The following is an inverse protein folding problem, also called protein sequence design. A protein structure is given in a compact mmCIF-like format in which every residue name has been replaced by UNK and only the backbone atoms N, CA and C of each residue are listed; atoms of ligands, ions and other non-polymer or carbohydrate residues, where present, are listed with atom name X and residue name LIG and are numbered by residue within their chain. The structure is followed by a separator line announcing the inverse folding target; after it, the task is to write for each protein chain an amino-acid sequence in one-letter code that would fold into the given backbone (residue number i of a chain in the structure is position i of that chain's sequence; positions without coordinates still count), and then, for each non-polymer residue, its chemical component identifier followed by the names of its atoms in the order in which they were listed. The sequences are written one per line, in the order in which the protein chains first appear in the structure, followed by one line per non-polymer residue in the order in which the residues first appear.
data_IF_405841271017
#
_entry.id   IF_405841271017
#
_cell.length_a   1.000
_cell.length_b   1.000
_cell.length_c   1.000
_cell.angle_alpha   90.00
_cell.angle_beta   90.00
_cell.angle_gamma   90.00
#
_symmetry.space_group_name_H-M   'P 1'
#
loop_
_entity.id
_entity.type
_entity.pdbx_description
1 polymer ?
#
# COMPACT_ATOMS: atom_id res chain seq x y z
N UNK A 1 -14.60 -27.47 4.78
CA UNK A 1 -13.04 -27.16 4.61
C UNK A 1 -14.02 -25.57 4.02
N UNK A 2 -14.25 -24.90 4.28
CA UNK A 2 -14.61 -23.57 4.54
C UNK A 2 -13.66 -22.49 3.88
N UNK A 3 -14.53 -22.41 2.89
CA UNK A 3 -13.53 -21.03 1.78
C UNK A 3 -13.91 -19.90 2.65
N UNK A 4 -13.23 -19.30 3.22
CA UNK A 4 -13.55 -18.36 3.25
C UNK A 4 -13.72 -16.76 2.20
N UNK A 5 -14.57 -16.51 1.65
CA UNK A 5 -15.12 -16.01 0.78
C UNK A 5 -15.18 -14.77 1.39
N UNK A 6 -14.92 -13.68 2.44
CA UNK A 6 -15.00 -12.78 3.28
C UNK A 6 -13.43 -12.71 3.32
N UNK A 7 -12.35 -12.80 3.08
CA UNK A 7 -11.51 -12.65 3.67
C UNK A 7 -10.72 -11.38 2.18
N UNK A 8 -10.33 -10.56 2.30
CA UNK A 8 -9.50 -9.57 1.69
C UNK A 8 -7.95 -10.42 1.53
N UNK A 9 -7.99 -10.31 0.57
CA UNK A 9 -6.21 -9.97 0.31
C UNK A 9 -5.33 -8.54 -0.31
N UNK A 10 -4.63 -8.09 0.28
CA UNK A 10 -3.94 -6.98 0.00
C UNK A 10 -2.70 -7.68 -0.97
N UNK A 11 -3.05 -7.21 -1.83
CA UNK A 11 -2.36 -7.48 -3.31
C UNK A 11 -1.13 -6.54 -3.14
N UNK A 12 0.11 -6.50 -2.98
CA UNK A 12 1.43 -5.65 -3.03
C UNK A 12 2.59 -5.73 -4.00
N UNK A 13 2.45 -4.75 -4.65
CA UNK A 13 3.76 -4.44 -5.85
C UNK A 13 4.89 -3.86 -5.46
N UNK A 14 5.90 -4.92 -5.93
CA UNK A 14 7.06 -4.32 -4.99
C UNK A 14 8.03 -3.87 -5.74
N UNK A 15 8.88 -3.00 -5.80
CA UNK A 15 9.80 -2.76 -6.91
C UNK A 15 10.57 -1.85 -6.67
N UNK A 16 11.08 -1.12 -7.21
CA UNK A 16 12.38 -0.19 -7.33
C UNK A 16 11.11 1.10 -8.47
N UNK A 17 11.23 2.08 -7.90
CA UNK A 17 10.38 3.25 -9.08
C UNK A 17 10.95 2.96 -10.77
N UNK A 18 10.35 3.12 -11.31
CA UNK A 18 10.33 2.79 -13.24
C UNK A 18 10.44 2.00 -13.79
N UNK A 19 9.57 0.47 -12.49
CA UNK A 19 10.24 -0.80 -12.82
C UNK A 19 8.83 -1.26 -13.78
N UNK A 20 8.16 -0.51 -13.21
CA UNK A 20 6.63 -0.80 -14.14
C UNK A 20 5.32 -1.05 -13.07
N UNK A 21 5.59 -0.62 -11.80
CA UNK A 21 4.78 -0.78 -10.69
C UNK A 21 3.45 -0.54 -11.05
N UNK A 22 3.28 0.46 -11.51
CA UNK A 22 1.56 0.90 -11.97
C UNK A 22 1.05 0.09 -12.91
N UNK A 23 2.02 -0.29 -13.90
CA UNK A 23 1.51 -1.08 -15.13
C UNK A 23 1.00 -2.12 -15.01
N UNK A 24 2.05 -2.86 -14.14
CA UNK A 24 1.41 -4.15 -13.75
C UNK A 24 -0.10 -3.91 -12.55
N UNK A 25 -0.03 -3.02 -11.95
CA UNK A 25 -0.87 -2.95 -10.54
C UNK A 25 -2.00 -2.66 -11.48
N UNK A 26 -2.01 -1.77 -12.41
CA UNK A 26 -3.52 -1.96 -13.05
C UNK A 26 -4.00 -2.90 -14.01
N UNK A 27 -3.32 -3.84 -14.75
CA UNK A 27 -3.48 -4.85 -15.75
C UNK A 27 -4.19 -5.79 -14.76
N UNK A 28 -3.20 -6.07 -13.52
CA UNK A 28 -4.22 -7.15 -12.34
C UNK A 28 -5.27 -6.79 -12.15
N UNK A 29 -5.50 -5.47 -12.14
CA UNK A 29 -6.87 -4.80 -11.67
C UNK A 29 -7.74 -5.05 -12.31
N UNK A 30 -7.86 -4.74 -13.73
CA UNK A 30 -8.38 -5.21 -14.78
C UNK A 30 -8.82 -6.50 -15.22
N UNK A 31 -7.96 -7.49 -15.05
CA UNK A 31 -8.12 -8.97 -15.17
C UNK A 31 -8.80 -9.14 -14.29
N UNK A 32 -8.44 -8.93 -12.63
CA UNK A 32 -9.36 -9.63 -11.89
C UNK A 32 -11.02 -9.28 -11.76
N UNK A 33 -10.79 -7.93 -12.31
CA UNK A 33 -12.33 -7.37 -12.35
C UNK A 33 -13.08 -7.80 -13.72
N UNK A 34 -12.61 -8.37 -14.88
CA UNK A 34 -13.10 -9.02 -16.20
C UNK A 34 -13.19 -10.73 -15.37
N UNK A 35 -12.74 -11.31 -14.36
CA UNK A 35 -12.98 -11.97 -13.80
C UNK A 35 -14.21 -12.60 -13.03
N UNK A 36 -14.52 -11.03 -12.67
CA UNK A 36 -15.53 -10.94 -11.70
C UNK A 36 -15.68 -11.32 -9.85
N UNK A 37 -14.34 -10.27 -9.85
CA UNK A 37 -13.65 -10.52 -8.28
C UNK A 37 -13.87 -9.23 -8.01
N UNK A 38 -14.30 -9.04 -6.57
CA UNK A 38 -14.32 -7.36 -6.07
C UNK A 38 -13.36 -7.22 -5.82
N UNK A 39 -12.57 -5.91 -6.51
CA UNK A 39 -11.31 -5.28 -6.54
C UNK A 39 -11.18 -4.18 -6.18
N UNK A 40 -10.29 -3.53 -5.62
CA UNK A 40 -9.75 -1.98 -5.22
C UNK A 40 -8.75 -1.66 -5.53
N UNK A 41 -7.79 -0.64 -6.59
CA UNK A 41 -7.18 -0.08 -6.47
C UNK A 41 -6.96 0.95 -5.58
N UNK A 42 -5.55 0.91 -5.02
CA UNK A 42 -4.78 1.72 -3.77
C UNK A 42 -3.56 2.04 -4.79
N UNK A 43 -3.77 3.81 -5.28
CA UNK A 43 -2.62 4.65 -6.05
C UNK A 43 -1.56 4.83 -4.62
N UNK A 44 -0.60 5.06 -5.10
CA UNK A 44 0.66 5.53 -4.18
C UNK A 44 0.10 7.38 -3.53
N UNK A 45 0.13 7.00 -2.18
CA UNK A 45 -0.60 8.04 -1.45
C UNK A 45 0.57 9.25 -1.71
N UNK A 46 1.90 9.69 -1.84
CA UNK A 46 2.34 10.13 -2.07
C UNK A 46 2.31 10.96 -3.32
N UNK A 47 2.20 10.27 -4.50
CA UNK A 47 1.74 10.80 -5.87
C UNK A 47 0.75 12.07 -6.01
N UNK A 48 -0.33 12.23 -4.81
CA UNK A 48 -1.05 13.25 -4.33
C UNK A 48 -0.29 14.83 -3.95
N UNK A 49 0.61 14.16 -2.85
CA UNK A 49 1.55 15.23 -2.16
C UNK A 49 2.70 15.86 -3.44
N UNK A 50 3.06 14.99 -4.58
CA UNK A 50 3.62 15.85 -5.38
C UNK A 50 2.97 16.55 -5.79
N UNK A 51 1.70 16.18 -6.45
CA UNK A 51 0.49 17.08 -7.13
C UNK A 51 0.62 18.76 -6.65
N UNK A 52 -0.07 18.59 -5.41
CA UNK A 52 0.14 19.45 -4.54
C UNK A 52 0.96 20.35 -3.46
N UNK A 53 2.36 19.90 -3.92
CA UNK A 53 3.42 20.13 -3.50
C UNK A 53 4.11 20.19 -2.08
N UNK A 54 3.18 19.26 -1.49
CA UNK A 54 3.40 19.22 -0.40
C UNK A 54 4.93 18.82 0.38
N UNK A 55 5.74 19.12 0.58
CA UNK A 55 7.10 18.69 0.45
C UNK A 55 7.19 18.45 1.98
N UNK A 56 6.58 18.93 3.22
CA UNK A 56 6.89 18.56 4.45
C UNK A 56 6.11 17.30 5.00
N UNK A 57 5.19 16.87 4.31
CA UNK A 57 4.35 15.83 4.21
C UNK A 57 5.25 14.76 3.76
N UNK A 58 5.40 14.75 2.75
CA UNK A 58 6.38 14.00 1.56
C UNK A 58 7.27 13.74 2.39
N UNK A 59 8.08 14.68 3.54
CA UNK A 59 9.51 13.88 4.13
C UNK A 59 8.77 13.44 5.37
N UNK A 60 7.33 13.80 6.04
CA UNK A 60 6.82 12.62 7.13
C UNK A 60 6.58 11.06 6.72
N UNK A 61 7.61 10.39 6.62
CA UNK A 61 7.37 9.08 6.76
C UNK A 61 6.05 8.40 7.57
N UNK A 62 6.32 8.59 9.24
CA UNK A 62 4.98 8.23 10.00
C UNK A 62 3.92 8.54 9.20
N UNK A 63 3.45 9.80 8.80
CA UNK A 63 2.39 9.97 8.02
C UNK A 63 1.70 9.80 7.00
N UNK A 64 2.74 9.20 5.78
CA UNK A 64 2.52 8.77 4.78
C UNK A 64 2.15 7.27 4.88
N UNK A 65 2.99 6.56 6.21
CA UNK A 65 2.50 5.35 6.28
C UNK A 65 1.23 5.33 6.96
N UNK A 66 0.95 6.21 7.84
CA UNK A 66 -0.87 6.15 8.69
C UNK A 66 -1.59 6.49 7.32
N UNK A 67 -1.46 7.29 6.62
CA UNK A 67 -2.22 7.37 5.63
C UNK A 67 -2.41 6.00 4.61
N UNK A 68 -1.71 5.88 4.31
CA UNK A 68 -1.46 4.31 3.05
C UNK A 68 -2.49 3.32 4.19
N UNK A 69 -2.13 3.05 5.81
CA UNK A 69 -2.61 2.30 6.34
C UNK A 69 -4.25 2.39 6.29
N UNK A 70 -4.67 4.05 6.72
CA UNK A 70 -5.54 3.66 6.97
C UNK A 70 -6.96 3.61 5.98
N UNK A 71 -5.82 3.75 4.65
CA UNK A 71 -6.72 3.68 3.34
C UNK A 71 -7.17 2.05 3.98
N UNK A 72 -6.18 1.22 3.21
CA UNK A 72 -6.47 0.01 3.73
C UNK A 72 -7.05 -0.38 4.32
N UNK A 73 -7.08 -0.02 5.36
CA UNK A 73 -7.74 -0.47 7.15
C UNK A 73 -9.21 -0.17 6.24
N UNK A 74 -9.42 1.34 5.71
CA UNK A 74 -11.01 1.22 5.36
C UNK A 74 -11.67 0.03 4.28
N UNK A 75 -10.91 -0.03 2.96
CA UNK A 75 -11.24 -1.09 2.23
C UNK A 75 -10.99 -2.40 3.06
N UNK A 76 -10.76 -2.98 4.15
CA UNK A 76 -10.37 -4.50 4.12
C UNK A 76 -11.70 -4.62 5.22
N UNK A 77 -12.03 -3.22 6.13
CA UNK A 77 -13.12 -3.61 7.21
C UNK A 77 -14.22 -3.22 6.25
N UNK A 78 -14.50 -2.81 4.66
CA UNK A 78 -15.48 -2.90 4.53
C UNK A 78 -16.63 -4.31 4.55
N UNK A 79 -15.16 -5.60 4.06
CA UNK A 79 -16.35 -6.97 4.37
C UNK A 79 -16.75 -7.06 2.91
N UNK A 80 -16.61 -6.54 2.16
CA UNK A 80 -17.18 -6.52 0.71
C UNK A 80 -16.29 -6.77 -0.83
N UNK A 81 -14.90 -6.28 -0.26
CA UNK A 81 -13.71 -6.36 -1.25
C UNK A 81 -12.98 -7.87 -0.76
N UNK A 82 -12.89 -8.23 -2.47
CA UNK A 82 -11.75 -9.56 -2.20
C UNK A 82 -10.22 -9.63 -2.48
N UNK A 83 -9.91 -8.43 -2.99
CA UNK A 83 -8.47 -8.08 -3.51
C UNK A 83 -8.20 -6.73 -3.40
N UNK A 84 -7.30 -5.83 -2.61
CA UNK A 84 -6.60 -4.75 -2.68
C UNK A 84 -5.78 -4.57 -3.69
N UNK A 85 -5.34 -3.91 -4.56
CA UNK A 85 -4.10 -3.68 -4.93
C UNK A 85 -2.91 -2.52 -4.70
N UNK A 86 -2.55 -2.56 -4.40
CA UNK A 86 -1.24 -1.84 -3.77
C UNK A 86 -0.45 -1.42 -4.91
N UNK A 87 0.01 -0.17 -5.37
CA UNK A 87 1.16 0.16 -5.70
C UNK A 87 2.39 0.84 -5.34
N UNK A 88 1.63 1.30 -3.89
CA UNK A 88 2.93 1.91 -3.04
C UNK A 88 2.30 1.64 -1.79
N UNK A 89 2.70 0.14 -1.37
CA UNK A 89 2.80 -0.41 -0.24
C UNK A 89 3.35 0.12 0.94
N UNK A 90 2.77 -0.68 1.93
CA UNK A 90 3.49 -0.62 3.51
C UNK A 90 5.00 -0.99 3.57
N UNK A 91 4.91 -1.82 2.82
CA UNK A 91 6.45 -2.25 2.87
C UNK A 91 7.48 -1.48 1.61
N UNK A 92 7.20 -0.69 1.36
CA UNK A 92 7.94 0.37 1.11
C UNK A 92 8.44 1.47 1.76
N UNK A 93 7.21 1.79 2.73
CA UNK A 93 7.22 2.50 3.80
C UNK A 93 9.20 2.54 4.58
N UNK A 94 8.82 1.29 4.97
CA UNK A 94 10.20 0.40 5.51
C UNK A 94 11.63 0.88 5.00
N UNK A 95 11.57 0.62 3.60
CA UNK A 95 12.77 1.57 2.67
C UNK A 95 13.09 2.54 3.31
N UNK A 96 11.80 3.42 2.48
CA UNK A 96 12.02 5.03 2.52
C UNK A 96 12.11 5.85 4.48
N UNK A 97 12.01 4.77 5.11
CA UNK A 97 12.06 5.16 6.39
C UNK A 97 13.41 5.62 6.42
N UNK A 98 14.06 4.66 6.59
CA UNK A 98 15.73 4.34 6.19
C UNK A 98 16.33 5.19 4.90
N UNK A 99 16.01 5.42 4.20
CA UNK A 99 16.98 5.74 3.19
C UNK A 99 16.75 7.50 3.35
N UNK A 100 15.56 7.76 3.40
CA UNK A 100 15.30 9.39 3.15
C UNK A 100 16.32 10.09 4.04
N UNK A 101 17.01 10.96 3.99
CA UNK A 101 18.00 11.70 4.59
C UNK A 101 16.52 12.90 4.96
N UNK A 102 15.76 13.67 4.35
CA UNK A 102 14.53 14.57 4.81
C UNK A 102 14.04 14.26 5.53
N UNK A 103 13.78 12.30 5.98
CA UNK A 103 12.57 12.16 6.95
C UNK A 103 12.48 12.96 8.14
N UNK A 104 11.40 13.59 8.13
CA UNK A 104 11.26 14.36 9.99
C UNK A 104 10.45 13.40 10.97
N UNK A 105 10.31 12.46 10.59
CA UNK A 105 9.29 10.90 11.63
C UNK A 105 10.44 10.56 12.29
N UNK A 106 10.42 9.72 13.66
CA UNK A 106 11.27 9.25 14.55
C UNK A 106 11.01 7.72 13.75
N UNK A 107 12.07 7.11 13.14
CA UNK A 107 12.80 6.01 12.57
C UNK A 107 12.49 5.16 13.39
N UNK A 108 13.02 5.14 14.48
CA UNK A 108 11.83 4.18 15.23
C UNK A 108 10.74 3.55 15.50
N UNK A 109 10.13 4.14 15.44
CA UNK A 109 8.68 4.58 16.38
C UNK A 109 7.84 4.31 14.95
N UNK A 110 8.54 4.73 13.38
CA UNK A 110 8.06 4.62 12.48
C UNK A 110 8.29 3.04 11.85
N UNK A 111 9.34 2.67 12.18
CA UNK A 111 9.43 1.41 11.64
C UNK A 111 8.33 0.43 12.77
N UNK A 112 8.16 0.52 13.31
CA UNK A 112 7.35 -0.35 14.58
C UNK A 112 6.05 -0.15 13.41
N UNK A 113 5.70 0.74 13.55
CA UNK A 113 4.21 1.42 13.32
C UNK A 113 3.95 0.65 11.86
N UNK A 114 4.80 0.25 11.15
CA UNK A 114 4.70 0.18 9.30
C UNK A 114 4.60 -1.68 9.57
N UNK A 115 5.93 -2.00 10.40
CA UNK A 115 5.26 -3.63 10.89
C UNK A 115 4.13 -3.94 11.81
N UNK A 116 3.96 -3.68 12.32
CA UNK A 116 2.52 -3.34 13.17
C UNK A 116 1.07 -3.69 12.47
N UNK A 117 1.52 -2.95 11.57
CA UNK A 117 0.52 -2.07 10.16
C UNK A 117 -0.02 -3.84 9.22
N UNK A 118 1.51 -3.75 8.81
CA UNK A 118 1.30 -5.10 7.73
C UNK A 118 1.20 -6.25 8.24
N UNK A 119 1.31 -6.41 9.54
CA UNK A 119 0.94 -7.64 10.01
C UNK A 119 -0.36 -7.74 10.74
N UNK A 120 -1.75 -6.39 9.98
CA UNK A 120 -2.77 -6.61 10.18
C UNK A 120 -3.72 -7.41 8.85
N UNK A 121 -2.97 -7.29 7.81
CA UNK A 121 -3.31 -7.58 6.60
C UNK A 121 -2.80 -9.48 6.12
N UNK A 122 -3.92 -9.88 5.01
CA UNK A 122 -3.63 -10.85 4.78
C UNK A 122 -2.55 -10.72 3.52
N UNK A 123 -1.44 -10.02 3.23
CA UNK A 123 -0.33 -10.10 2.34
C UNK A 123 -0.27 -11.02 1.34
N UNK A 124 0.03 -10.22 0.07
CA UNK A 124 -0.07 -11.08 -1.33
C UNK A 124 1.66 -10.36 -1.86
N UNK A 125 2.82 -10.56 -1.82
CA UNK A 125 3.56 -9.71 -1.91
C UNK A 125 3.94 -10.49 -3.59
N UNK A 126 4.06 -9.39 -4.45
CA UNK A 126 4.49 -9.52 -6.28
C UNK A 126 5.65 -8.57 -6.10
N UNK A 127 7.14 -9.31 -6.32
CA UNK A 127 8.52 -8.35 -6.65
C UNK A 127 8.64 -8.05 -8.30
N UNK A 128 9.24 -6.52 -8.34
CA UNK A 128 9.49 -6.34 -9.64
C UNK A 128 10.83 -6.38 -10.41
#
# INVERSE_FOLDING_TARGET
MTTDTNKCYAINIIGPPGVGKSTIAALLFAHLKIRGYVVEYVQEYVKKLVWTRDFDAINNQFYLSKKTFQTLDQIVSSGSIRYCISDGPLLHGLVYNLQNPDNTSNVEKTEKFILDCIGKFNNINIYL
#
